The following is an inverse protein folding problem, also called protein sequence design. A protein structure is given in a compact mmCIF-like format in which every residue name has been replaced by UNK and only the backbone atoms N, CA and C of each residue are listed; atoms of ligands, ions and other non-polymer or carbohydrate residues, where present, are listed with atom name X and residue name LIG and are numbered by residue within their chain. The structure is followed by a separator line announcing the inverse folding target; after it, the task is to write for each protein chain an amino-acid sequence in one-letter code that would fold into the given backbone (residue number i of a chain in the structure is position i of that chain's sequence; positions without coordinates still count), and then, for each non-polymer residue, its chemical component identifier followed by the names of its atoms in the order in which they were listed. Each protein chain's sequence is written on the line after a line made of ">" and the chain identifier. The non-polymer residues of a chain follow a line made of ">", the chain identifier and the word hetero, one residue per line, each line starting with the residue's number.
data_IF_354468951628
#
_entry.id   IF_354468951628
#
_cell.length_a   1.000
_cell.length_b   1.000
_cell.length_c   1.000
_cell.angle_alpha   90.00
_cell.angle_beta   90.00
_cell.angle_gamma   90.00
#
_symmetry.space_group_name_H-M   'P 1'
#
loop_
_entity.id
_entity.type
_entity.pdbx_description
1 polymer ?
#
# COMPACT_ATOMS: atom_id res chain seq x y z
N UNK A 1 -21.91 11.93 23.09
CA UNK A 1 -21.50 10.67 22.44
C UNK A 1 -20.72 10.50 21.71
N UNK A 2 -19.46 10.15 22.21
CA UNK A 2 -18.17 10.18 20.98
C UNK A 2 -18.58 8.97 20.03
N UNK A 3 -18.49 9.28 18.27
CA UNK A 3 -18.23 8.15 17.31
C UNK A 3 -16.88 8.36 17.30
N UNK A 4 -16.08 7.21 17.36
CA UNK A 4 -15.33 7.24 16.55
C UNK A 4 -15.23 6.50 14.81
N UNK A 5 -14.50 7.57 14.54
CA UNK A 5 -14.37 7.48 12.76
C UNK A 5 -13.00 6.67 12.09
N UNK A 6 -12.36 5.89 12.05
CA UNK A 6 -11.68 5.98 10.86
C UNK A 6 -11.18 5.59 9.57
N UNK A 7 -10.37 6.53 8.87
CA UNK A 7 -10.17 6.62 7.85
C UNK A 7 -9.19 6.46 7.21
N UNK A 8 -8.43 5.63 6.39
CA UNK A 8 -7.85 4.54 5.49
C UNK A 8 -8.01 5.06 4.51
N UNK A 9 -6.69 5.69 3.42
CA UNK A 9 -5.98 5.72 2.44
C UNK A 9 -4.83 5.16 2.03
N UNK A 10 -5.21 4.63 0.68
CA UNK A 10 -3.68 3.64 0.23
C UNK A 10 -3.29 4.38 -1.21
N UNK A 11 -1.97 4.32 -1.16
CA UNK A 11 -1.42 4.04 -2.35
C UNK A 11 -0.12 3.72 -3.35
N UNK A 12 -0.19 3.23 -4.43
CA UNK A 12 0.75 2.84 -5.09
C UNK A 12 1.98 3.91 -5.79
N UNK A 13 3.00 4.02 -5.42
CA UNK A 13 3.91 5.15 -5.76
C UNK A 13 5.13 4.33 -6.57
N UNK A 14 5.26 4.47 -7.99
CA UNK A 14 5.92 4.31 -8.78
C UNK A 14 7.03 5.45 -9.38
N UNK A 15 8.15 5.36 -8.82
CA UNK A 15 9.25 6.10 -8.88
C UNK A 15 9.74 5.94 -10.85
N UNK A 16 9.66 5.34 -11.06
CA UNK A 16 9.86 5.30 -12.90
C UNK A 16 8.84 6.19 -13.32
N UNK A 17 7.66 6.36 -12.97
CA UNK A 17 6.44 7.02 -13.46
C UNK A 17 6.37 8.33 -12.81
N UNK A 18 7.66 9.46 -12.18
CA UNK A 18 7.03 9.70 -11.66
C UNK A 18 6.15 10.45 -9.94
N UNK A 19 5.87 8.72 -9.62
CA UNK A 19 5.04 8.54 -8.40
C UNK A 19 3.94 7.91 -8.59
N UNK A 20 3.39 7.88 -10.01
CA UNK A 20 1.90 7.66 -10.86
C UNK A 20 1.86 6.07 -10.22
N UNK A 21 0.96 5.59 -10.06
CA UNK A 21 -0.33 6.04 -9.66
C UNK A 21 -0.74 7.19 -8.39
N UNK A 22 -0.19 6.86 -7.61
CA UNK A 22 -0.13 8.16 -6.82
C UNK A 22 -1.52 7.71 -5.90
N UNK A 23 -2.04 9.44 -5.73
CA UNK A 23 -3.34 9.37 -5.16
C UNK A 23 -4.69 8.96 -5.97
N UNK A 24 -4.60 8.16 -7.57
CA UNK A 24 -5.00 7.81 -8.23
C UNK A 24 -5.07 6.42 -8.47
N UNK A 25 -4.40 5.55 -7.70
CA UNK A 25 -4.34 4.42 -7.90
C UNK A 25 -5.72 3.58 -8.05
N UNK A 26 -6.72 3.86 -7.03
CA UNK A 26 -8.18 3.00 -6.72
C UNK A 26 -8.06 2.78 -8.55
N UNK A 27 -8.49 4.59 -9.19
CA UNK A 27 -9.12 4.67 -10.51
C UNK A 27 -7.84 4.00 -11.44
N UNK A 28 -6.54 4.30 -11.21
CA UNK A 28 -5.98 3.61 -12.27
C UNK A 28 -6.05 1.80 -12.05
N UNK A 29 -6.40 1.77 -10.80
CA UNK A 29 -6.43 -0.03 -11.04
C UNK A 29 -7.56 -0.53 -11.76
N UNK A 30 -8.84 0.32 -11.71
CA UNK A 30 -10.15 0.24 -12.22
C UNK A 30 -9.92 0.09 -13.75
N UNK A 31 -8.80 1.11 -14.25
CA UNK A 31 -8.98 1.39 -15.72
C UNK A 31 -7.88 0.60 -16.82
N UNK A 32 -6.53 1.13 -16.37
CA UNK A 32 -5.79 0.34 -17.32
C UNK A 32 -5.44 -1.08 -16.06
N UNK A 33 -5.21 -1.43 -14.70
CA UNK A 33 -5.23 -2.09 -14.42
C UNK A 33 -3.39 -2.66 -14.51
N UNK A 34 -3.36 -3.99 -13.83
CA UNK A 34 -1.81 -4.34 -13.26
C UNK A 34 -1.21 -4.40 -15.09
N UNK A 35 -1.91 -5.07 -15.68
CA UNK A 35 -1.31 -4.95 -17.43
C UNK A 35 -0.50 -3.97 -17.65
N UNK A 36 -1.69 -2.80 -17.61
CA UNK A 36 -1.23 -1.21 -17.87
C UNK A 36 -0.41 -0.63 -17.13
N UNK A 37 0.17 -0.77 -16.09
CA UNK A 37 0.92 -0.92 -15.02
C UNK A 37 2.35 -1.29 -15.98
N UNK A 38 2.41 -2.76 -16.15
CA UNK A 38 3.56 -3.23 -16.21
C UNK A 38 3.94 -3.40 -17.94
N UNK A 39 2.94 -2.47 -18.71
CA UNK A 39 3.12 -1.82 -20.01
C UNK A 39 3.58 -0.50 -20.33
N UNK A 40 3.76 0.59 -19.13
CA UNK A 40 4.21 1.85 -19.11
C UNK A 40 5.59 1.50 -18.50
N UNK A 41 5.94 0.74 -17.95
CA UNK A 41 7.08 -0.31 -17.66
C UNK A 41 8.03 -0.56 -18.52
N UNK A 42 7.21 -1.14 -19.42
CA UNK A 42 7.91 -2.04 -20.19
C UNK A 42 9.67 -1.73 -20.58
N UNK A 43 9.68 -0.37 -21.16
CA UNK A 43 11.18 0.20 -21.84
C UNK A 43 11.70 1.19 -20.49
N UNK A 44 11.28 1.04 -18.99
CA UNK A 44 11.93 1.50 -18.11
C UNK A 44 12.85 0.39 -17.00
N UNK A 45 13.99 0.87 -16.65
CA UNK A 45 14.93 0.21 -15.77
C UNK A 45 14.85 0.52 -14.29
N UNK A 46 13.89 1.34 -14.11
CA UNK A 46 13.69 1.69 -12.99
C UNK A 46 12.53 0.84 -12.24
N UNK A 47 12.29 -0.16 -11.73
CA UNK A 47 10.66 -0.44 -11.56
C UNK A 47 10.34 -0.42 -9.64
N UNK A 48 11.43 0.14 -9.25
CA UNK A 48 11.16 0.97 -7.48
C UNK A 48 9.37 1.24 -7.46
N UNK A 49 9.15 1.02 -6.35
CA UNK A 49 7.80 1.67 -5.85
C UNK A 49 6.95 1.27 -4.53
N UNK A 50 6.40 1.77 -4.05
CA UNK A 50 5.94 1.75 -2.32
C UNK A 50 4.84 2.04 -2.61
N UNK A 51 4.46 1.16 -1.60
CA UNK A 51 2.73 1.49 -1.15
C UNK A 51 3.04 2.01 -0.17
N UNK A 52 1.73 2.82 -0.08
CA UNK A 52 1.88 4.23 1.22
C UNK A 52 0.46 3.93 1.81
N UNK A 53 -0.05 3.56 3.08
CA UNK A 53 -1.15 3.63 3.62
C UNK A 53 -1.67 4.52 5.20
N UNK A 54 -2.07 5.71 4.72
CA UNK A 54 -2.45 6.83 5.75
C UNK A 54 -3.47 6.08 6.37
N UNK A 55 -4.22 6.22 7.61
CA UNK A 55 -4.80 6.16 8.53
C UNK A 55 -5.04 7.32 9.88
N UNK A 56 -6.35 7.67 10.10
CA UNK A 56 -6.87 8.54 10.55
C UNK A 56 -7.84 7.82 11.69
N UNK A 57 -7.95 8.21 12.85
CA UNK A 57 -8.88 7.95 13.84
C UNK A 57 -8.99 9.48 14.40
N UNK A 58 -10.52 9.63 14.07
CA UNK A 58 -11.06 10.47 14.56
C UNK A 58 -11.86 10.80 15.84
N UNK A 59 -12.01 10.76 16.96
CA UNK A 59 -13.01 10.58 17.98
C UNK A 59 -13.20 11.98 19.13
N UNK A 60 -13.83 12.41 19.54
CA UNK A 60 -14.48 13.62 20.51
C UNK A 60 -13.64 15.01 20.35
N UNK A 61 -13.27 15.01 18.93
CA UNK A 61 -12.56 16.44 18.19
C UNK A 61 -11.46 16.39 18.38
N UNK A 62 -11.05 15.03 18.95
CA UNK A 62 -9.28 14.52 18.82
C UNK A 62 -9.34 14.04 17.58
N UNK A 63 -7.50 13.70 17.01
CA UNK A 63 -7.76 12.79 15.61
C UNK A 63 -6.05 12.39 15.97
N UNK A 64 -6.01 10.86 15.70
CA UNK A 64 -5.03 10.80 15.49
C UNK A 64 -3.83 10.23 14.03
N UNK A 65 -3.21 10.26 13.47
CA UNK A 65 -2.88 9.58 12.36
C UNK A 65 -2.07 9.24 12.47
N UNK A 66 -1.07 7.90 11.34
CA UNK A 66 -0.37 7.32 10.65
C UNK A 66 -0.12 7.09 9.16
N UNK A 67 0.84 6.73 9.30
CA UNK A 67 1.84 6.49 8.15
C UNK A 67 2.34 5.08 7.96
N UNK A 68 2.03 4.21 7.08
CA UNK A 68 2.78 2.80 6.67
C UNK A 68 2.82 2.89 5.34
N UNK A 69 4.72 2.59 5.29
CA UNK A 69 4.85 2.33 3.90
C UNK A 69 5.66 0.89 3.92
N UNK A 70 5.42 0.38 2.29
CA UNK A 70 6.22 -1.04 2.12
C UNK A 70 6.80 -1.07 0.79
N UNK A 71 8.15 -0.59 1.04
CA UNK A 71 8.95 -0.30 -0.17
C UNK A 71 8.77 -1.68 -1.41
N UNK A 72 9.36 -1.57 -2.39
CA UNK A 72 9.36 -2.68 -3.22
C UNK A 72 9.16 -2.60 -4.51
N UNK A 73 8.86 -3.65 -5.81
CA UNK A 73 9.42 -3.37 -6.98
C UNK A 73 7.85 -4.10 -7.85
N UNK A 74 8.01 -3.34 -8.63
CA UNK A 74 7.28 -4.17 -9.78
C UNK A 74 7.78 -4.83 -10.28
N UNK A 75 6.59 -6.07 -10.78
CA UNK A 75 7.39 -7.75 -11.46
C UNK A 75 7.15 -7.04 -12.64
N UNK A 76 7.50 -8.06 -13.58
CA UNK A 76 7.41 -7.39 -15.50
C UNK A 76 6.73 -8.60 -15.72
N UNK A 77 5.70 -8.96 -14.81
CA UNK A 77 4.60 -9.97 -15.51
C UNK A 77 3.51 -10.11 -14.28
N UNK A 78 2.48 -10.15 -14.40
CA UNK A 78 1.16 -10.94 -13.42
C UNK A 78 1.27 -12.18 -12.72
N UNK A 79 1.59 -12.28 -11.47
CA UNK A 79 2.05 -12.97 -10.84
C UNK A 79 1.24 -13.34 -9.20
N UNK A 80 0.43 -14.29 -9.75
CA UNK A 80 -0.69 -14.61 -8.50
C UNK A 80 -2.11 -14.02 -8.42
N UNK A 81 -2.89 -13.99 -7.43
CA UNK A 81 -4.19 -13.71 -7.75
C UNK A 81 -5.13 -13.43 -6.34
N UNK A 82 -4.41 -13.56 -5.14
CA UNK A 82 -4.72 -13.23 -3.80
C UNK A 82 -4.54 -11.50 -3.51
N UNK A 83 -5.54 -11.59 -2.93
CA UNK A 83 -5.44 -9.77 -2.42
C UNK A 83 -6.09 -8.90 -3.26
N UNK A 84 -6.08 -7.42 -3.56
CA UNK A 84 -6.58 -6.89 -4.62
C UNK A 84 -5.81 -6.02 -5.52
N UNK A 85 -6.17 -4.89 -6.14
CA UNK A 85 -5.62 -4.19 -6.45
C UNK A 85 -4.46 -4.16 -7.29
N UNK A 86 -3.36 -3.71 -7.20
CA UNK A 86 -1.86 -3.91 -7.65
C UNK A 86 -1.37 -5.38 -6.90
N UNK A 87 -1.38 -6.01 -5.92
CA UNK A 87 -0.78 -7.11 -5.69
C UNK A 87 0.07 -7.80 -6.49
N UNK A 88 -0.97 -8.02 -7.45
CA UNK A 88 -0.28 -9.61 -8.26
C UNK A 88 0.57 -8.50 -8.93
N UNK A 89 1.28 -7.69 -9.28
CA UNK A 89 2.69 -6.85 -9.41
C UNK A 89 3.42 -6.10 -8.77
N UNK A 90 2.91 -6.34 -7.26
CA UNK A 90 4.28 -5.95 -6.02
C UNK A 90 4.82 -6.57 -5.73
N UNK A 91 6.49 -6.93 -5.44
CA UNK A 91 7.20 -7.69 -4.98
C UNK A 91 7.69 -6.81 -3.75
N UNK A 92 7.39 -6.93 -2.70
CA UNK A 92 8.11 -6.17 -1.31
C UNK A 92 9.69 -6.54 -1.20
N UNK A 93 10.18 -5.87 -0.95
CA UNK A 93 11.92 -6.06 -0.71
C UNK A 93 12.14 -6.92 0.92
N UNK A 94 11.46 -6.40 1.42
CA UNK A 94 11.76 -7.91 2.92
C UNK A 94 10.94 -8.63 2.72
N UNK A 95 10.53 -9.41 1.52
CA UNK A 95 10.14 -10.30 1.75
C UNK A 95 10.69 -11.76 0.16
N UNK A 96 10.65 -12.70 -0.33
CA UNK A 96 11.29 -13.68 -0.58
C UNK A 96 10.74 -13.65 -2.28
N UNK A 97 10.81 -12.32 -2.83
CA UNK A 97 10.70 -12.41 -4.16
C UNK A 97 9.20 -12.40 -4.66
N UNK A 98 8.31 -13.06 -3.88
CA UNK A 98 7.10 -12.94 -4.67
C UNK A 98 6.31 -11.94 -4.72
N UNK A 99 5.09 -11.71 -5.30
CA UNK A 99 4.49 -10.50 -5.16
C UNK A 99 3.47 -10.93 -4.40
N UNK A 100 2.70 -9.85 -3.62
CA UNK A 100 1.74 -10.03 -2.67
C UNK A 100 0.45 -10.80 -3.17
N UNK A 101 0.41 -11.28 -4.67
CA UNK A 101 -0.63 -11.80 -4.98
C UNK A 101 -0.51 -12.89 -4.80
N UNK A 102 0.63 -13.56 -4.42
CA UNK A 102 1.05 -14.79 -4.33
C UNK A 102 1.52 -15.14 -2.94
N UNK A 103 0.81 -14.14 -2.06
CA UNK A 103 1.06 -14.42 -0.65
C UNK A 103 -0.64 -14.78 0.07
N UNK A 104 0.02 -15.46 1.19
CA UNK A 104 -1.48 -15.92 1.88
C UNK A 104 -1.87 -14.02 2.41
N UNK A 105 -3.18 -14.02 3.41
CA UNK A 105 -3.08 -13.16 4.09
C UNK A 105 -2.45 -12.78 4.84
N UNK A 106 -2.25 -13.72 5.52
CA UNK A 106 -1.26 -13.21 6.82
C UNK A 106 0.22 -13.40 6.45
N UNK A 107 0.63 -13.95 5.50
CA UNK A 107 2.32 -13.62 5.19
C UNK A 107 2.21 -11.74 4.06
N UNK A 108 1.03 -11.90 4.06
CA UNK A 108 0.95 -10.04 3.41
C UNK A 108 0.77 -9.13 4.36
N UNK A 109 -0.21 -9.14 5.12
CA UNK A 109 -0.47 -8.57 6.42
C UNK A 109 1.16 -8.04 7.56
N UNK A 110 1.61 -8.93 7.53
CA UNK A 110 3.05 -9.14 8.18
C UNK A 110 4.17 -7.92 7.19
N UNK A 111 3.99 -7.75 6.00
CA UNK A 111 4.81 -6.79 5.60
C UNK A 111 4.42 -5.60 4.62
N UNK A 112 2.49 -5.90 4.79
CA UNK A 112 2.00 -4.40 4.21
C UNK A 112 1.99 -2.62 4.72
N UNK A 113 2.00 -2.16 3.64
CA UNK A 113 1.73 -1.12 4.42
C UNK A 113 0.67 -0.59 5.06
N UNK A 114 -0.87 -1.48 5.05
CA UNK A 114 -1.88 -1.12 5.59
C UNK A 114 -1.43 -1.54 6.99
N UNK A 115 -1.53 -3.11 7.02
CA UNK A 115 -1.02 -2.99 8.32
C UNK A 115 -0.22 -2.29 9.36
N UNK A 116 1.02 -2.15 8.24
CA UNK A 116 2.54 -1.28 9.42
C UNK A 116 1.68 0.37 9.86
N UNK A 117 0.67 0.77 8.89
CA UNK A 117 0.09 1.94 9.16
C UNK A 117 -0.80 1.93 10.19
N UNK A 118 -1.74 0.50 10.87
CA UNK A 118 -2.68 0.61 11.94
C UNK A 118 -1.91 0.13 13.04
N UNK A 119 -0.75 -0.81 13.00
CA UNK A 119 0.08 -0.71 13.72
C UNK A 119 0.76 0.79 14.81
N UNK A 120 1.16 1.53 13.65
CA UNK A 120 2.05 2.20 13.87
C UNK A 120 0.47 3.58 15.21
N UNK A 121 -0.79 3.55 14.45
CA UNK A 121 -1.96 4.26 15.11
C UNK A 121 -2.00 3.61 16.20
N UNK A 122 -2.01 2.23 16.56
CA UNK A 122 -2.11 1.68 17.86
C UNK A 122 -1.39 2.24 18.71
N UNK A 123 -0.03 2.03 18.34
CA UNK A 123 1.37 2.93 19.26
C UNK A 123 0.84 4.13 20.09
N UNK A 124 0.28 4.74 19.30
CA UNK A 124 0.45 6.25 18.90
C UNK A 124 -1.13 6.32 20.35
N UNK A 125 -1.67 5.54 20.46
CA UNK A 125 -3.57 5.28 21.02
C UNK A 125 -2.92 5.28 22.55
N UNK A 126 -1.70 4.50 22.22
CA UNK A 126 -1.07 3.77 23.71
C UNK A 126 -0.21 4.77 24.91
N UNK A 127 0.47 5.60 23.57
CA UNK A 127 1.11 6.69 24.26
C UNK A 127 0.18 7.89 24.79
N UNK A 128 1.32 7.89 25.94
CA UNK A 128 0.47 9.43 26.79
C UNK A 128 0.67 10.09 25.64
N UNK A 129 -1.04 11.08 25.85
CA UNK A 129 -0.87 12.39 24.80
C UNK A 129 -0.39 13.56 25.78
N UNK A 130 0.74 13.91 25.06
CA UNK A 130 1.65 15.39 24.95
C UNK A 130 0.83 16.63 24.99
#
# INVERSE_FOLDING_TARGET
>A
EGCAILVEDSGLFIDGLGFFPGVYSSYVSRTIGNQGIINLLEKNSNRQAEYRAYSILYENGKYWNSMGKCSGQISTEIRGSNGFGFDPIFIPNSGDGRTFGEMLQSEKDAKSHRGKSLRILCDNLRAPLK
#
